data_IF_797603079502
#
_entry.id   IF_797603079502
#
_cell.length_a   1.000
_cell.length_b   1.000
_cell.length_c   1.000
_cell.angle_alpha   90.00
_cell.angle_beta   90.00
_cell.angle_gamma   90.00
#
_symmetry.space_group_name_H-M   'P 1'
#
loop_
_entity.id
_entity.type
_entity.pdbx_description
1 polymer ?
#
# COMPACT_ATOMS: atom_id res chain seq x y z
N UNK A 1 -16.42 -38.22 -27.44
CA UNK A 1 -15.55 -37.43 -26.69
C UNK A 1 -15.22 -38.00 -24.86
N UNK A 2 -14.41 -38.97 -24.61
CA UNK A 2 -14.31 -38.87 -23.02
C UNK A 2 -14.79 -38.01 -22.59
N UNK A 3 -15.23 -37.97 -21.25
CA UNK A 3 -15.59 -36.97 -20.16
C UNK A 3 -14.49 -36.68 -19.52
N UNK A 4 -13.77 -37.69 -19.26
CA UNK A 4 -12.31 -37.56 -18.56
C UNK A 4 -11.22 -36.64 -19.11
N UNK A 5 -10.94 -36.08 -20.07
CA UNK A 5 -10.19 -34.67 -20.70
C UNK A 5 -10.10 -33.89 -20.74
N UNK A 6 -11.81 -33.43 -19.94
CA UNK A 6 -11.79 -31.93 -19.65
C UNK A 6 -11.52 -31.75 -18.25
N UNK A 7 -10.87 -32.40 -17.53
CA UNK A 7 -10.63 -32.06 -16.24
C UNK A 7 -8.90 -32.55 -16.15
N UNK A 8 -8.32 -31.34 -15.47
CA UNK A 8 -6.81 -31.56 -14.74
C UNK A 8 -6.72 -32.77 -13.89
N UNK A 9 -5.59 -33.42 -13.83
CA UNK A 9 -4.85 -34.31 -13.28
C UNK A 9 -4.52 -33.58 -11.80
N UNK A 10 -4.26 -34.66 -10.79
CA UNK A 10 -4.50 -33.99 -9.75
C UNK A 10 -2.66 -33.15 -9.09
N UNK A 11 -1.43 -33.71 -10.17
CA UNK A 11 -0.74 -32.88 -10.78
C UNK A 11 -0.58 -31.28 -11.21
N UNK A 12 -1.60 -31.76 -12.03
CA UNK A 12 -2.70 -30.70 -12.92
C UNK A 12 -2.94 -29.47 -11.94
N UNK A 13 -3.91 -30.02 -11.05
CA UNK A 13 -4.70 -29.11 -9.95
C UNK A 13 -4.09 -28.54 -9.22
N UNK A 14 -2.83 -29.59 -8.08
CA UNK A 14 -1.76 -28.59 -7.29
C UNK A 14 -1.17 -27.44 -7.97
N UNK A 15 -0.91 -27.54 -9.44
CA UNK A 15 0.21 -26.70 -9.64
C UNK A 15 -0.71 -25.42 -10.48
N UNK A 16 -2.25 -25.28 -10.87
CA UNK A 16 -2.82 -24.57 -10.81
C UNK A 16 -3.17 -23.95 -9.61
N UNK A 17 -3.63 -24.50 -8.53
CA UNK A 17 -3.95 -24.37 -7.17
C UNK A 17 -2.51 -23.11 -6.56
N UNK A 18 -1.24 -23.80 -6.35
CA UNK A 18 0.11 -23.33 -6.43
C UNK A 18 0.41 -21.47 -7.46
N UNK A 19 -0.51 -22.00 -8.61
CA UNK A 19 -0.14 -20.49 -9.54
C UNK A 19 -1.35 -19.62 -9.06
N UNK A 20 -2.99 -19.81 -8.89
CA UNK A 20 -3.48 -19.31 -8.21
C UNK A 20 -3.46 -18.40 -6.86
N UNK A 21 -2.95 -18.98 -6.37
CA UNK A 21 -2.47 -18.38 -4.27
C UNK A 21 -1.03 -17.89 -4.62
N UNK A 22 -0.22 -18.02 -5.73
CA UNK A 22 0.90 -16.95 -5.78
C UNK A 22 0.40 -15.79 -6.54
N UNK A 23 -0.57 -16.19 -7.28
CA UNK A 23 -1.24 -14.62 -8.02
C UNK A 23 -1.70 -13.24 -6.63
N UNK A 24 -2.47 -14.50 -6.22
CA UNK A 24 -2.96 -13.72 -4.72
C UNK A 24 -2.47 -13.51 -3.58
N UNK A 25 -0.99 -14.18 -3.36
CA UNK A 25 -0.01 -13.52 -2.57
C UNK A 25 0.54 -12.08 -2.96
N UNK A 26 0.58 -12.13 -4.54
CA UNK A 26 1.50 -10.76 -5.40
C UNK A 26 0.56 -9.72 -5.26
N UNK A 27 -1.15 -9.99 -5.45
CA UNK A 27 -1.40 -8.77 -5.41
C UNK A 27 -2.34 -8.50 -3.68
N UNK A 28 -2.09 -9.44 -2.98
CA UNK A 28 -2.20 -8.88 -1.15
C UNK A 28 -0.66 -8.22 -0.82
N UNK A 29 0.55 -8.70 -1.23
CA UNK A 29 1.71 -7.91 -0.80
C UNK A 29 1.85 -6.92 -1.54
N UNK A 30 0.94 -6.63 -2.42
CA UNK A 30 0.93 -5.13 -3.37
C UNK A 30 0.37 -4.17 -3.04
N UNK A 31 -1.18 -4.47 -2.14
CA UNK A 31 -1.89 -3.52 -1.61
C UNK A 31 -3.07 -3.40 -2.30
N UNK A 32 -3.29 -4.84 -2.98
CA UNK A 32 -4.60 -5.34 -3.48
C UNK A 32 -5.98 -5.12 -2.67
N UNK A 33 -6.92 -4.77 -2.74
CA UNK A 33 -8.22 -4.89 -2.35
C UNK A 33 -8.47 -6.45 -1.66
N UNK A 34 -8.50 -6.97 -0.72
CA UNK A 34 -8.79 -8.26 -0.07
C UNK A 34 -10.20 -8.75 -1.07
N UNK A 35 -11.31 -8.23 -1.22
CA UNK A 35 -12.11 -8.68 -2.14
C UNK A 35 -11.79 -8.52 -3.40
N UNK A 36 -10.80 -8.09 -4.02
CA UNK A 36 -10.08 -8.08 -5.51
C UNK A 36 -9.35 -9.37 -5.64
N UNK A 37 -8.65 -9.40 -4.55
CA UNK A 37 -7.59 -10.37 -4.75
C UNK A 37 -8.82 -11.97 -4.53
N UNK A 38 -9.88 -11.92 -3.78
CA UNK A 38 -10.54 -13.07 -3.58
C UNK A 38 -11.33 -12.97 -5.11
N UNK A 39 -12.10 -12.31 -5.49
CA UNK A 39 -12.31 -12.06 -7.14
C UNK A 39 -11.45 -12.65 -8.31
N UNK A 40 -10.35 -12.24 -8.22
CA UNK A 40 -9.46 -12.72 -9.52
C UNK A 40 -8.73 -14.12 -9.07
N UNK A 41 -8.34 -14.81 -8.08
CA UNK A 41 -8.49 -15.70 -7.55
C UNK A 41 -9.75 -16.66 -8.43
N UNK A 42 -11.04 -16.34 -7.85
CA UNK A 42 -11.45 -16.89 -8.49
C UNK A 42 -11.86 -17.28 -10.08
N UNK A 43 -11.73 -15.92 -10.57
CA UNK A 43 -11.55 -15.80 -12.11
C UNK A 43 -10.62 -16.99 -12.80
N UNK A 44 -9.22 -16.86 -12.16
CA UNK A 44 -8.05 -17.93 -12.65
C UNK A 44 -8.68 -19.54 -12.59
N UNK A 45 -9.15 -19.44 -11.15
CA UNK A 45 -9.62 -20.85 -11.00
C UNK A 45 -11.05 -21.27 -11.79
N UNK A 46 -11.95 -20.47 -12.26
CA UNK A 46 -12.89 -21.08 -12.89
C UNK A 46 -12.56 -21.27 -14.70
N UNK A 47 -11.68 -20.63 -14.87
CA UNK A 47 -10.85 -20.58 -16.49
C UNK A 47 -9.90 -22.09 -16.44
N UNK A 48 -9.40 -22.22 -15.35
CA UNK A 48 -8.41 -23.29 -15.43
C UNK A 48 -9.10 -24.44 -14.62
N UNK A 49 -10.44 -24.80 -14.39
CA UNK A 49 -11.17 -25.75 -14.51
C UNK A 49 -11.21 -26.24 -12.89
N UNK A 50 -10.42 -25.48 -12.21
CA UNK A 50 -10.64 -25.87 -10.94
C UNK A 50 -11.52 -25.78 -10.24
N UNK A 51 -12.59 -26.76 -9.80
CA UNK A 51 -13.71 -27.62 -9.21
C UNK A 51 -13.82 -27.07 -7.91
N UNK A 52 -14.92 -26.88 -6.69
CA UNK A 52 -15.23 -26.60 -6.36
C UNK A 52 -14.08 -25.87 -5.41
N UNK A 53 -14.00 -24.74 -6.14
CA UNK A 53 -12.63 -23.49 -5.56
C UNK A 53 -13.34 -22.41 -4.44
N UNK A 54 -12.74 -22.22 -2.84
CA UNK A 54 -13.18 -21.66 -2.41
C UNK A 54 -11.62 -20.74 -1.85
N UNK A 55 -11.74 -20.10 -1.49
CA UNK A 55 -11.07 -19.09 -1.08
C UNK A 55 -11.27 -17.45 -0.50
N UNK A 56 -11.02 -17.40 0.67
CA UNK A 56 -10.91 -16.53 2.25
C UNK A 56 -10.06 -15.55 2.21
N UNK A 57 -9.59 -14.46 2.10
CA UNK A 57 -8.62 -13.61 2.08
C UNK A 57 -8.95 -12.82 3.21
N UNK A 58 -7.60 -12.05 4.22
CA UNK A 58 -7.30 -11.59 4.98
C UNK A 58 -6.21 -10.94 5.01
N UNK A 59 -6.23 -9.39 4.98
CA UNK A 59 -5.19 -8.66 5.58
C UNK A 59 -3.85 -9.58 5.10
N UNK A 60 -3.64 -10.50 5.94
CA UNK A 60 -2.06 -10.80 6.37
C UNK A 60 -2.09 -12.37 5.67
N UNK A 61 -2.98 -13.08 4.99
CA UNK A 61 -3.06 -14.23 4.56
C UNK A 61 -4.28 -14.53 3.66
N UNK A 62 -4.14 -15.91 3.12
CA UNK A 62 -5.03 -16.60 2.30
C UNK A 62 -5.14 -17.83 2.64
N UNK A 63 -6.48 -17.97 2.04
CA UNK A 63 -7.00 -19.40 2.97
C UNK A 63 -7.49 -19.93 1.30
N UNK A 64 -6.95 -20.96 1.10
CA UNK A 64 -8.37 -22.16 -0.37
C UNK A 64 -8.31 -23.23 -0.10
N UNK A 65 -9.50 -23.14 -0.96
CA UNK A 65 -9.71 -25.08 -1.27
C UNK A 65 -9.89 -25.56 -2.15
N UNK A 66 -9.54 -26.34 -2.56
CA UNK A 66 -10.43 -27.04 -4.52
C UNK A 66 -10.17 -28.54 -4.32
N UNK A 67 -11.76 -28.60 -4.58
CA UNK A 67 -12.27 -30.39 -5.02
C UNK A 67 -12.97 -30.42 -3.69
N UNK A 68 -13.55 -31.75 -2.85
CA UNK A 68 -14.03 -31.70 -1.54
C UNK A 68 -13.43 -31.69 -0.64
N UNK A 69 -12.27 -30.82 -0.29
CA UNK A 69 -11.40 -30.57 0.86
C UNK A 69 -10.04 -31.30 0.01
N UNK A 70 -10.03 -31.75 -0.95
CA UNK A 70 -8.45 -32.60 -1.49
C UNK A 70 -7.31 -31.58 -1.68
N UNK A 71 -7.42 -30.99 -1.52
CA UNK A 71 -6.41 -29.51 -1.65
C UNK A 71 -6.59 -28.37 -1.21
N UNK A 72 -6.29 -28.05 0.28
CA UNK A 72 -6.18 -26.86 1.37
C UNK A 72 -5.08 -26.36 1.40
N UNK A 73 -4.91 -25.17 0.93
CA UNK A 73 -3.35 -24.04 1.22
C UNK A 73 -3.90 -23.22 2.12
N UNK A 74 -2.58 -22.64 2.82
CA UNK A 74 -2.92 -21.43 3.54
C UNK A 74 -1.25 -21.26 3.29
N UNK A 75 -1.54 -19.34 3.00
CA UNK A 75 0.06 -18.50 2.66
C UNK A 75 -0.69 -17.30 3.61
N UNK A 76 0.37 -16.83 4.53
CA UNK A 76 0.59 -15.82 5.17
C UNK A 76 1.44 -14.93 4.35
N UNK A 77 1.04 -13.50 4.59
CA UNK A 77 1.34 -12.31 3.50
C UNK A 77 1.90 -11.14 4.66
N UNK A 78 2.96 -11.58 5.40
CA UNK A 78 3.38 -10.75 6.53
C UNK A 78 3.11 -9.21 5.97
N UNK A 79 4.05 -8.79 4.85
CA UNK A 79 4.73 -7.53 4.80
C UNK A 79 3.81 -7.05 3.15
N UNK A 80 3.67 -6.05 3.75
CA UNK A 80 2.54 -5.12 2.95
C UNK A 80 3.31 -4.30 2.26
N UNK A 81 3.04 -3.90 0.75
CA UNK A 81 4.05 -2.89 0.27
C UNK A 81 2.50 -2.29 -1.00
N UNK A 82 2.99 -0.84 -1.58
CA UNK A 82 2.04 -0.53 -2.14
C UNK A 82 2.97 -0.06 -3.59
N UNK A 83 2.30 -1.00 -4.25
CA UNK A 83 2.95 -1.28 -5.43
C UNK A 83 2.04 -1.40 -6.69
N UNK A 84 0.78 -0.07 -6.99
CA UNK A 84 0.33 -0.52 -7.88
C UNK A 84 0.76 -0.84 -9.69
N UNK A 85 1.66 -0.78 -9.65
CA UNK A 85 2.22 -1.21 -11.31
C UNK A 85 2.19 -2.75 -11.15
N UNK A 86 2.28 -3.57 -10.34
CA UNK A 86 2.18 -5.36 -10.08
C UNK A 86 1.55 -5.63 -9.90
N UNK A 87 0.19 -4.89 -9.05
CA UNK A 87 -1.20 -5.21 -8.75
C UNK A 87 -2.01 -5.01 -10.40
N UNK A 88 -1.61 -3.93 -11.42
CA UNK A 88 -2.15 -3.55 -12.71
C UNK A 88 -1.63 -4.56 -13.01
N UNK A 89 -0.73 -5.45 -13.17
CA UNK A 89 0.00 -6.24 -14.00
C UNK A 89 -0.68 -7.45 -13.99
N UNK A 90 -1.30 -8.26 -12.63
CA UNK A 90 -1.82 -9.62 -12.29
C UNK A 90 -3.02 -9.15 -12.72
N UNK A 91 -3.82 -8.10 -12.25
CA UNK A 91 -5.33 -7.61 -12.86
C UNK A 91 -4.92 -8.11 -14.54
N UNK A 92 -4.18 -7.61 -15.10
CA UNK A 92 -4.33 -7.80 -16.52
C UNK A 92 -4.26 -9.06 -17.28
N UNK A 93 -3.12 -9.58 -16.46
CA UNK A 93 -3.11 -11.24 -16.65
C UNK A 93 -4.30 -11.95 -15.94
N UNK A 94 -4.80 -11.62 -15.52
CA UNK A 94 -6.47 -12.67 -15.02
C UNK A 94 -7.60 -11.93 -15.91
N UNK A 95 -7.41 -11.21 -16.57
CA UNK A 95 -8.05 -10.63 -17.43
C UNK A 95 -8.24 -11.48 -18.85
N UNK A 96 -6.76 -11.45 -19.25
CA UNK A 96 -6.62 -12.62 -20.48
C UNK A 96 -6.52 -13.97 -20.02
N UNK A 97 -6.35 -14.19 -19.15
CA UNK A 97 -6.78 -15.61 -18.68
C UNK A 97 -8.30 -16.11 -19.08
N UNK A 98 -9.25 -15.13 -18.11
CA UNK A 98 -10.53 -15.33 -18.55
C UNK A 98 -10.96 -15.29 -19.84
N UNK A 99 -10.55 -14.23 -20.64
CA UNK A 99 -10.40 -14.14 -22.14
C UNK A 99 -10.18 -15.42 -22.75
N UNK A 100 -9.44 -16.61 -22.25
CA UNK A 100 -8.89 -17.90 -22.83
C UNK A 100 -7.37 -17.41 -23.70
N UNK A 101 -7.04 -16.46 -23.88
CA UNK A 101 -5.60 -16.73 -24.64
C UNK A 101 -4.79 -16.92 -24.09
N UNK A 102 -4.55 -17.41 -22.67
CA UNK A 102 -3.54 -17.77 -21.75
C UNK A 102 -2.99 -19.30 -21.33
N UNK A 103 -2.07 -20.11 -21.27
CA UNK A 103 -1.80 -21.19 -21.24
C UNK A 103 -1.18 -21.26 -19.80
N UNK A 104 -1.47 -22.23 -19.17
CA UNK A 104 -0.52 -21.76 -17.27
C UNK A 104 0.68 -21.82 -17.61
N UNK A 105 1.31 -22.25 -18.16
CA UNK A 105 2.64 -22.10 -18.21
C UNK A 105 3.16 -20.50 -19.03
N UNK A 106 2.38 -20.00 -19.47
CA UNK A 106 2.64 -18.78 -20.14
C UNK A 106 2.11 -17.51 -18.76
N UNK A 107 1.22 -17.98 -18.06
CA UNK A 107 0.46 -17.30 -17.23
C UNK A 107 1.27 -17.19 -15.89
N UNK A 108 2.26 -18.22 -15.65
CA UNK A 108 3.45 -18.02 -14.00
C UNK A 108 4.61 -17.64 -14.79
N UNK A 109 5.04 -18.00 -16.10
CA UNK A 109 5.99 -16.96 -16.57
C UNK A 109 5.96 -15.08 -16.75
N UNK A 110 4.33 -14.94 -16.69
CA UNK A 110 4.16 -13.90 -16.66
C UNK A 110 3.80 -13.19 -15.43
N UNK A 111 3.52 -14.11 -14.58
CA UNK A 111 3.12 -13.69 -12.82
C UNK A 111 4.44 -13.70 -12.68
N UNK A 112 5.72 -14.82 -12.75
CA UNK A 112 6.71 -14.09 -12.43
C UNK A 112 7.45 -12.51 -12.74
N UNK A 113 7.10 -12.56 -14.04
CA UNK A 113 7.71 -10.93 -14.68
C UNK A 113 6.40 -9.93 -13.82
N UNK A 114 6.09 -10.07 -13.88
CA UNK A 114 4.73 -9.12 -12.69
C UNK A 114 5.66 -9.23 -11.35
N UNK A 115 6.43 -9.71 -10.97
CA UNK A 115 6.57 -10.01 -9.66
C UNK A 115 8.02 -9.03 -9.21
N UNK A 116 8.90 -9.20 -10.61
CA UNK A 116 9.68 -8.45 -10.99
C UNK A 116 9.49 -7.07 -11.77
N UNK A 117 8.79 -6.45 -11.38
CA UNK A 117 8.38 -5.08 -11.57
C UNK A 117 8.87 -4.76 -10.70
N UNK A 118 9.70 -3.34 -10.96
CA UNK A 118 11.11 -2.55 -10.14
C UNK A 118 10.36 -1.47 -9.05
N UNK A 119 10.33 -1.37 -7.82
CA UNK A 119 9.92 -0.11 -6.65
C UNK A 119 10.50 1.12 -7.85
N UNK A 120 10.02 2.31 -7.61
CA UNK A 120 10.46 3.53 -8.01
C UNK A 120 11.76 3.78 -7.79
N UNK A 121 12.47 4.46 -8.43
CA UNK A 121 14.49 5.06 -8.18
C UNK A 121 13.75 5.75 -6.97
N UNK A 122 14.86 6.12 -5.87
CA UNK A 122 14.80 6.71 -4.83
C UNK A 122 14.99 7.94 -5.17
N UNK A 123 15.88 8.74 -6.51
CA UNK A 123 15.47 9.90 -7.26
C UNK A 123 14.15 10.44 -7.79
N UNK A 124 13.62 9.41 -7.87
CA UNK A 124 11.95 9.57 -8.62
C UNK A 124 11.02 9.36 -6.92
N UNK A 125 10.97 8.99 -6.11
CA UNK A 125 11.24 9.44 -4.84
C UNK A 125 11.20 10.52 -4.23
N UNK A 126 12.16 10.66 -4.34
CA UNK A 126 12.51 11.88 -4.06
C UNK A 126 12.01 13.61 -4.48
N UNK A 127 11.69 13.38 -5.93
CA UNK A 127 11.19 14.38 -6.34
C UNK A 127 9.47 14.13 -6.40
N UNK A 128 9.36 13.25 -6.38
CA UNK A 128 7.88 13.21 -6.11
C UNK A 128 7.39 13.47 -4.55
N UNK A 129 8.10 13.01 -3.94
CA UNK A 129 7.94 14.39 -2.29
C UNK A 129 8.05 15.34 -2.09
N UNK A 130 9.12 15.89 -2.75
CA UNK A 130 8.89 17.25 -3.28
C UNK A 130 7.85 18.22 -4.10
N UNK A 131 7.53 17.64 -5.02
CA UNK A 131 6.30 18.26 -5.87
C UNK A 131 4.95 18.17 -4.97
N UNK A 132 4.97 16.85 -4.64
CA UNK A 132 3.51 16.22 -4.26
C UNK A 132 3.20 17.24 -2.66
N UNK A 133 4.55 17.60 -1.71
CA UNK A 133 4.06 18.16 -0.61
C UNK A 133 3.67 19.97 -1.00
N UNK A 134 4.89 20.23 -2.13
CA UNK A 134 4.01 21.68 -2.73
C UNK A 134 3.17 21.70 -3.51
N UNK A 135 2.57 20.85 -3.77
CA UNK A 135 1.19 20.80 -4.18
C UNK A 135 0.32 20.81 -3.45
N UNK A 136 0.20 19.57 -2.81
CA UNK A 136 -0.68 19.62 -1.20
C UNK A 136 -0.69 21.00 -0.23
N UNK A 137 0.35 21.50 0.01
CA UNK A 137 0.21 22.82 0.56
C UNK A 137 -0.06 24.05 -0.21
N UNK A 138 -0.19 24.45 -1.35
CA UNK A 138 -0.94 25.21 -2.37
C UNK A 138 -2.79 24.91 -2.40
N UNK A 139 -2.96 23.39 -2.38
CA UNK A 139 -4.13 23.31 -1.98
C UNK A 139 -4.99 23.49 -0.71
N UNK A 140 -4.26 23.39 0.01
CA UNK A 140 -4.92 23.71 1.43
C UNK A 140 -4.74 25.02 1.45
N UNK A 141 -4.58 25.95 0.79
CA UNK A 141 -4.60 27.54 0.77
C UNK A 141 -3.46 28.19 1.06
N UNK A 142 -1.88 27.76 1.31
CA UNK A 142 -1.24 27.97 1.53
C UNK A 142 -0.54 28.56 0.08
N UNK A 143 0.50 30.09 0.43
CA UNK A 143 1.28 30.71 -0.63
C UNK A 143 2.36 30.12 -1.00
N UNK A 144 3.05 30.88 -2.70
CA UNK A 144 3.89 30.16 -3.10
C UNK A 144 5.13 29.83 -2.12
N UNK A 145 5.18 30.82 -0.59
CA UNK A 145 6.32 30.72 0.27
C UNK A 145 6.18 29.92 0.88
N UNK A 146 4.93 29.14 1.17
CA UNK A 146 4.69 27.90 1.95
C UNK A 146 4.67 26.67 1.19
N UNK A 147 4.78 26.57 0.23
CA UNK A 147 4.96 25.82 -0.86
C UNK A 147 6.60 25.81 -1.24
N UNK A 148 7.51 26.40 -1.10
CA UNK A 148 8.37 26.17 -1.45
C UNK A 148 9.31 25.72 -0.04
N UNK A 149 8.60 26.04 0.93
CA UNK A 149 9.27 25.13 2.55
C UNK A 149 8.54 23.94 2.52
N UNK A 150 7.43 23.61 1.80
CA UNK A 150 6.55 22.26 1.72
C UNK A 150 7.80 21.29 1.07
N UNK A 151 8.40 22.02 -0.12
CA UNK A 151 8.51 21.36 -1.00
C UNK A 151 10.94 20.92 -0.66
N UNK A 152 10.91 21.53 0.28
CA UNK A 152 12.17 21.39 0.87
C UNK A 152 11.89 20.38 1.93
N UNK A 153 11.12 20.21 2.88
CA UNK A 153 10.62 19.44 4.04
C UNK A 153 10.22 18.04 3.19
N UNK A 154 9.65 17.93 1.89
CA UNK A 154 9.26 16.84 1.72
C UNK A 154 10.43 15.78 0.43
N UNK A 155 11.26 16.89 0.73
CA UNK A 155 12.84 16.13 -0.29
C UNK A 155 13.52 15.71 1.03
N UNK A 156 13.48 16.01 2.20
CA UNK A 156 14.46 15.91 3.69
C UNK A 156 13.66 14.65 4.11
N UNK A 157 12.25 15.12 3.94
CA UNK A 157 11.44 13.52 4.35
C UNK A 157 11.82 12.58 3.67
N UNK A 158 11.32 12.61 2.26
CA UNK A 158 11.49 11.40 1.13
C UNK A 158 12.97 10.81 1.26
N UNK A 159 13.87 11.54 1.60
CA UNK A 159 15.38 10.86 1.67
C UNK A 159 15.80 10.51 3.28
N UNK A 160 14.97 10.86 4.54
CA UNK A 160 14.74 10.01 5.43
C UNK A 160 14.15 8.92 5.79
N UNK A 161 12.82 9.16 4.67
CA UNK A 161 12.20 7.61 4.92
C UNK A 161 12.73 6.52 3.95
N UNK A 162 13.74 6.77 2.89
CA UNK A 162 14.60 6.03 2.02
C UNK A 162 15.51 5.34 3.28
N UNK A 163 16.65 6.11 4.04
CA UNK A 163 17.13 5.61 4.72
C UNK A 163 16.95 5.08 5.77
N UNK A 164 15.54 5.38 6.56
CA UNK A 164 15.18 4.56 7.49
C UNK A 164 14.29 2.90 6.80
N UNK A 165 14.02 2.79 5.83
CA UNK A 165 13.85 1.35 5.09
C UNK A 165 15.13 0.41 4.88
N UNK A 166 16.41 1.43 4.84
CA UNK A 166 17.52 0.22 5.47
C UNK A 166 18.05 -0.55 6.58
N UNK A 167 17.72 0.50 7.67
CA UNK A 167 17.50 0.39 9.35
C UNK A 167 16.43 -0.51 9.89
N UNK A 168 15.56 -0.82 9.29
CA UNK A 168 14.75 -1.99 10.69
C UNK A 168 13.85 -1.45 11.22
N UNK A 169 13.81 0.06 11.24
CA UNK A 169 13.25 0.79 12.76
C UNK A 169 11.72 0.30 12.49
N UNK A 170 10.66 0.39 13.86
CA UNK A 170 10.00 0.19 14.05
C UNK A 170 8.82 1.50 13.05
N UNK A 171 7.95 1.03 12.83
CA UNK A 171 7.10 1.56 11.91
C UNK A 171 6.29 3.27 12.88
N UNK A 172 6.29 2.42 13.80
CA UNK A 172 5.53 3.58 14.62
C UNK A 172 6.84 4.71 15.20
N UNK A 173 7.74 4.18 15.80
CA UNK A 173 8.96 5.46 15.78
C UNK A 173 9.33 6.11 14.40
N UNK A 174 8.93 5.13 13.50
CA UNK A 174 9.33 5.69 12.22
C UNK A 174 8.51 7.06 11.29
N UNK A 175 7.36 6.88 11.95
CA UNK A 175 6.29 7.67 11.99
C UNK A 175 6.65 8.98 13.01
N UNK A 176 7.01 8.74 13.66
CA UNK A 176 6.80 9.89 14.91
C UNK A 176 8.10 10.78 14.50
N UNK A 177 9.27 10.28 14.18
CA UNK A 177 10.07 11.04 13.89
C UNK A 177 10.11 11.69 12.34
N UNK A 178 9.60 11.02 11.51
CA UNK A 178 9.62 11.57 10.27
C UNK A 178 8.30 12.71 10.46
N UNK A 179 7.40 12.70 11.43
CA UNK A 179 6.36 13.86 11.47
C UNK A 179 6.95 14.84 12.52
N UNK A 180 7.87 14.56 13.53
CA UNK A 180 8.60 15.82 14.16
C UNK A 180 9.61 16.40 13.24
N UNK A 181 10.36 15.81 12.10
CA UNK A 181 11.48 15.98 11.38
C UNK A 181 10.67 17.66 10.48
N UNK A 182 9.40 16.93 9.57
CA UNK A 182 8.57 17.65 9.17
C UNK A 182 8.23 18.82 9.59
N UNK A 183 7.47 18.85 10.80
CA UNK A 183 7.32 20.40 11.66
C UNK A 183 8.62 21.23 11.86
N UNK A 184 9.68 20.70 12.07
CA UNK A 184 10.51 21.30 12.29
C UNK A 184 11.25 21.61 11.22
N UNK A 185 11.40 21.09 9.75
CA UNK A 185 11.86 21.59 8.62
C UNK A 185 10.70 22.93 8.01
N UNK A 186 9.82 22.55 7.99
CA UNK A 186 8.15 23.61 8.24
C UNK A 186 8.53 25.13 8.83
N UNK A 187 8.65 24.76 10.08
CA UNK A 187 8.63 25.79 10.53
C UNK A 187 9.81 26.54 10.90
N UNK A 188 11.03 26.20 10.52
CA UNK A 188 12.26 26.82 10.00
C UNK A 188 12.09 27.59 8.78
N UNK A 189 11.99 26.48 7.84
CA UNK A 189 11.34 26.83 6.36
C UNK A 189 10.58 28.39 5.96
N UNK A 190 9.50 28.33 7.11
CA UNK A 190 8.27 28.91 6.70
C UNK A 190 9.08 30.34 7.01
N UNK A 191 9.88 30.61 8.48
CA UNK A 191 10.46 31.68 9.36
C UNK A 191 11.50 32.19 8.38
N UNK A 192 12.36 31.57 7.34
CA UNK A 192 13.00 32.23 6.70
C UNK A 192 12.52 32.41 5.48
N UNK A 193 11.45 31.86 5.25
CA UNK A 193 10.73 32.53 3.90
C UNK A 193 9.66 33.85 4.35
N UNK A 194 9.26 34.23 5.69
CA UNK A 194 8.81 34.95 6.49
C UNK A 194 6.89 34.58 5.62
N UNK A 195 6.19 33.32 5.97
CA UNK A 195 5.23 32.85 5.78
C UNK A 195 4.22 32.01 6.67
N UNK A 196 3.74 31.83 6.90
CA UNK A 196 2.37 30.32 7.63
C UNK A 196 3.24 29.80 7.54
N UNK A 197 3.54 28.47 8.94
CA UNK A 197 4.14 27.46 8.72
C UNK A 197 2.47 26.47 8.24
N UNK A 198 1.69 26.61 8.96
CA UNK A 198 0.34 25.81 9.09
C UNK A 198 0.45 25.06 7.57
N UNK A 199 0.13 25.86 6.70
CA UNK A 199 0.19 25.06 5.24
C UNK A 199 1.19 24.35 4.86
N UNK A 200 2.44 24.70 5.05
CA UNK A 200 3.39 23.79 4.91
C UNK A 200 3.36 22.60 5.37
N UNK A 201 2.94 22.79 6.46
CA UNK A 201 3.29 21.86 7.82
C UNK A 201 2.01 20.33 7.52
N UNK A 202 0.57 20.98 7.07
CA UNK A 202 -0.54 19.95 6.83
C UNK A 202 0.07 19.84 5.36
N UNK A 203 0.33 20.19 4.30
CA UNK A 203 0.87 20.12 2.81
C UNK A 203 1.98 18.56 2.88
N UNK A 204 2.70 19.04 3.64
CA UNK A 204 3.98 18.23 3.77
C UNK A 204 3.87 16.68 4.71
N UNK A 205 3.02 16.55 5.80
CA UNK A 205 2.28 15.68 6.36
C UNK A 205 1.04 14.68 5.51
N UNK A 206 0.84 15.15 4.30
CA UNK A 206 0.55 14.44 3.34
C UNK A 206 0.86 12.89 2.94
N UNK A 207 2.56 13.06 3.24
CA UNK A 207 2.95 11.85 2.42
C UNK A 207 2.66 10.86 3.76
N UNK A 208 2.86 11.08 5.15
CA UNK A 208 2.75 10.17 6.05
C UNK A 208 1.26 10.08 6.37
N UNK A 209 0.18 10.53 5.51
CA UNK A 209 -1.03 10.15 5.44
C UNK A 209 -1.47 9.05 5.22
N UNK A 210 -2.44 7.97 5.64
CA UNK A 210 -2.38 6.96 5.88
C UNK A 210 -3.69 6.48 5.34
N UNK A 211 -3.92 7.26 4.33
CA UNK A 211 -5.75 7.49 2.91
C UNK A 211 -5.71 6.42 2.17
N UNK A 212 -4.54 5.28 2.03
CA UNK A 212 -5.24 4.24 1.18
C UNK A 212 -5.46 3.04 2.25
N UNK A 213 -5.07 2.97 3.36
CA UNK A 213 -5.52 2.27 4.82
C UNK A 213 -6.71 2.74 4.86
N UNK A 214 -7.10 3.86 4.93
CA UNK A 214 -8.22 4.11 5.48
C UNK A 214 -9.36 4.09 4.55
N UNK A 215 -9.08 4.67 3.30
CA UNK A 215 -10.26 4.38 2.37
C UNK A 215 -10.66 2.87 2.27
N UNK A 216 -9.20 2.21 1.67
CA UNK A 216 -10.28 0.92 1.79
C UNK A 216 -10.64 0.32 3.00
N UNK A 217 -9.88 0.41 4.15
CA UNK A 217 -10.95 -0.03 5.43
C UNK A 217 -12.43 0.36 5.32
N UNK A 218 -12.59 1.54 5.30
CA UNK A 218 -13.81 2.04 4.94
C UNK A 218 -14.65 1.03 3.98
N UNK A 219 -14.10 0.94 2.81
CA UNK A 219 -14.98 -0.25 1.70
C UNK A 219 -15.04 -1.59 2.08
N UNK A 220 -13.86 -2.04 2.86
CA UNK A 220 -14.32 -3.33 2.92
C UNK A 220 -15.72 -3.46 4.28
N UNK A 221 -15.54 -2.70 5.24
CA UNK A 221 -16.53 -2.68 6.09
C UNK A 221 -17.95 -2.21 5.00
N UNK A 222 -18.15 -1.33 4.21
CA UNK A 222 -19.19 -1.50 3.54
C UNK A 222 -19.24 -2.98 2.65
N UNK A 223 -18.49 -3.73 2.15
CA UNK A 223 -18.84 -5.03 1.37
C UNK A 223 -19.06 -6.28 2.33
N UNK A 224 -19.04 -5.81 3.70
CA UNK A 224 -19.13 -6.47 4.75
C UNK A 224 -17.73 -7.52 5.19
N UNK A 225 -16.41 -6.98 4.83
CA UNK A 225 -15.40 -7.54 5.29
C UNK A 225 -14.99 -6.74 6.66
N UNK A 226 -16.09 -7.21 7.97
CA UNK A 226 -15.72 -6.25 9.00
C UNK A 226 -14.20 -6.61 9.79
N UNK A 227 -13.79 -7.90 9.36
CA UNK A 227 -12.49 -8.03 9.96
C UNK A 227 -10.98 -7.48 9.35
N UNK A 228 -11.47 -7.62 7.84
CA UNK A 228 -10.28 -6.71 7.46
C UNK A 228 -10.23 -5.06 7.43
N UNK A 229 -11.70 -4.78 7.33
CA UNK A 229 -11.64 -3.11 7.43
C UNK A 229 -11.46 -2.78 9.22
N UNK A 230 -12.28 -3.22 10.06
CA UNK A 230 -11.07 -3.25 11.53
C UNK A 230 -9.41 -2.85 11.37
N UNK A 231 -9.15 -4.00 10.60
CA UNK A 231 -7.45 -4.11 11.04
C UNK A 231 -7.11 -2.75 10.30
N UNK A 232 -7.12 -2.59 9.07
CA UNK A 232 -7.15 -1.38 8.61
C UNK A 232 -7.02 -0.18 9.06
N UNK A 233 -8.06 -0.15 9.53
CA UNK A 233 -8.95 1.47 10.25
C UNK A 233 -8.15 1.26 11.84
N UNK A 234 -7.71 0.20 12.49
CA UNK A 234 -6.97 0.62 13.65
C UNK A 234 -5.35 0.86 13.06
N UNK A 235 -4.93 0.12 11.63
CA UNK A 235 -3.57 0.74 11.35
C UNK A 235 -3.72 1.86 11.23
N UNK A 236 -4.87 2.73 10.37
CA UNK A 236 -4.93 4.30 10.14
C UNK A 236 -5.11 4.98 11.09
N UNK A 237 -5.30 4.70 12.38
CA UNK A 237 -5.65 4.91 13.72
C UNK A 237 -4.33 5.28 14.48
N UNK A 238 -3.35 4.36 14.18
CA UNK A 238 -1.86 4.24 15.14
C UNK A 238 -1.54 5.07 14.30
N UNK A 239 -1.02 4.78 12.84
CA UNK A 239 -0.13 6.32 11.71
C UNK A 239 -0.80 7.38 12.30
N UNK A 240 -1.75 7.92 11.92
CA UNK A 240 -2.74 9.01 12.34
C UNK A 240 -2.26 9.53 14.05
N UNK A 241 -2.29 8.80 15.16
CA UNK A 241 -1.79 8.69 16.81
C UNK A 241 0.03 9.39 16.52
N UNK A 242 0.22 8.83 15.24
CA UNK A 242 1.96 8.71 15.55
C UNK A 242 2.62 9.97 14.90
N UNK A 243 1.51 10.17 14.18
CA UNK A 243 2.06 11.90 13.37
C UNK A 243 1.43 12.39 14.05
N UNK A 244 0.14 12.95 14.74
CA UNK A 244 -0.03 13.84 15.89
C UNK A 244 1.56 13.58 16.98
N UNK A 245 1.49 12.72 17.45
CA UNK A 245 2.79 12.61 18.45
C UNK A 245 4.10 13.33 17.49
N UNK A 246 4.09 13.30 16.63
CA UNK A 246 5.32 13.93 16.35
C UNK A 246 5.51 15.06 16.01
N UNK A 247 4.34 15.64 15.63
CA UNK A 247 4.24 17.34 15.41
C UNK A 247 3.73 17.69 16.25
N UNK A 248 2.95 17.67 17.45
CA UNK A 248 2.37 18.30 18.53
C UNK A 248 3.56 18.03 19.81
N UNK A 249 4.62 17.09 19.62
CA UNK A 249 6.18 17.41 20.53
C UNK A 249 7.07 18.63 19.79
N UNK A 250 6.96 19.04 18.98
CA UNK A 250 7.69 19.88 18.04
C UNK A 250 7.28 21.39 18.02
N UNK A 251 5.77 20.91 18.09
CA UNK A 251 4.75 22.34 17.94
C UNK A 251 4.78 22.99 19.75
N UNK A 252 4.63 21.84 20.51
CA UNK A 252 4.61 22.52 21.78
C UNK A 252 6.41 22.83 22.54
N UNK A 253 7.35 22.09 21.70
CA UNK A 253 9.04 22.94 22.36
C UNK A 253 8.90 24.19 21.55
N UNK A 254 8.20 24.26 20.37
CA UNK A 254 8.77 25.33 19.94
C UNK A 254 7.88 26.91 20.45
N UNK A 255 6.78 26.20 20.94
CA UNK A 255 5.87 27.27 21.91
C UNK A 255 6.81 27.63 22.62
N UNK A 256 6.85 26.93 23.92
CA UNK A 256 7.93 26.88 25.28
C UNK A 256 9.04 27.35 24.80
N UNK A 257 9.90 27.26 23.68
CA UNK A 257 11.31 27.83 23.58
C UNK A 257 11.12 29.65 23.45
N UNK A 258 9.84 30.31 22.16
CA UNK A 258 9.65 30.85 21.63
C UNK A 258 8.78 32.34 22.29
N UNK A 259 8.29 31.47 22.88
CA UNK A 259 6.99 32.36 23.79
C UNK A 259 5.27 32.59 22.63
N UNK A 260 5.58 31.72 21.33
CA UNK A 260 5.00 32.49 20.19
C UNK A 260 4.04 30.89 20.12
N UNK A 261 2.56 30.72 19.82
CA UNK A 261 1.83 29.91 19.24
C UNK A 261 2.42 29.95 17.30
N UNK A 262 3.13 29.03 17.07
CA UNK A 262 3.10 28.30 15.60
C UNK A 262 2.19 28.66 14.77
N UNK A 263 0.95 28.17 15.26
CA UNK A 263 -0.04 27.67 14.33
C UNK A 263 -0.81 28.93 14.70
#
# INVERSE_FOLDING_TARGET
MDSRELYPSDEQRRRIMDFIMAAGETLLENGAEVFRVEQTMEIMARRFHLREFHVYVLTNGIFASAGTAEIAEVRNVPVRTTHLGRVAAVNALSREIAAGGVTLNEAECRLAEARRIPFPKGKTQLLAGMSGTACFALIFGGTIRSALAAAAAGFIVSGYLLLCEERRLSNGFRKISAAALITLVCILGCHLLDTEASHAIIGTLMILTPGIAFTMGIRDFVQGDYLSGTIRMIDALLIAASIAIGTGLVLSLTSLLTGVTVV
#
